data_IF_355957344568
#
_entry.id   IF_355957344568
#
_cell.length_a   1.000
_cell.length_b   1.000
_cell.length_c   1.000
_cell.angle_alpha   90.00
_cell.angle_beta   90.00
_cell.angle_gamma   90.00
#
_symmetry.space_group_name_H-M   'P 1'
#
loop_
_entity.id
_entity.type
_entity.pdbx_description
1 polymer ?
#
# COMPACT_ATOMS: atom_id res chain seq x y z
N UNK A 1 9.82 -18.25 -5.74
CA UNK A 1 8.58 -17.35 -5.96
C UNK A 1 8.72 -17.70 -7.12
N UNK A 2 7.40 -17.62 -8.59
CA UNK A 2 8.01 -17.70 -9.88
C UNK A 2 7.55 -16.21 -10.60
N UNK A 3 8.68 -15.82 -11.28
CA UNK A 3 8.85 -14.16 -11.85
C UNK A 3 7.24 -13.54 -12.64
N UNK A 4 6.74 -15.08 -12.60
CA UNK A 4 5.51 -14.71 -13.45
C UNK A 4 4.05 -14.09 -12.16
N UNK A 5 4.13 -14.45 -10.75
CA UNK A 5 3.28 -14.24 -10.11
C UNK A 5 3.87 -12.49 -9.87
N UNK A 6 5.62 -12.17 -9.79
CA UNK A 6 5.57 -10.32 -9.67
C UNK A 6 4.84 -9.79 -10.66
N UNK A 7 4.56 -10.09 -11.56
CA UNK A 7 4.35 -9.50 -12.90
C UNK A 7 2.77 -9.73 -12.80
N UNK A 8 2.40 -10.65 -12.62
CA UNK A 8 0.72 -10.36 -12.32
C UNK A 8 0.76 -9.86 -11.47
N UNK A 9 1.37 -9.57 -10.13
CA UNK A 9 0.58 -8.82 -9.43
C UNK A 9 1.24 -7.31 -9.58
N UNK A 10 2.11 -6.88 -10.74
CA UNK A 10 2.38 -5.72 -11.01
C UNK A 10 0.99 -4.98 -11.72
N UNK A 11 0.71 -6.04 -12.73
CA UNK A 11 -0.03 -5.50 -13.71
C UNK A 11 -1.86 -5.12 -12.65
N UNK A 12 -1.72 -6.14 -11.90
CA UNK A 12 -3.10 -5.76 -10.77
C UNK A 12 -3.37 -4.77 -10.01
N UNK A 13 -1.97 -4.67 -9.49
CA UNK A 13 -1.96 -3.45 -8.98
C UNK A 13 -1.68 -1.70 -9.77
N UNK A 14 -1.07 -1.91 -10.82
CA UNK A 14 -1.35 -0.86 -11.94
C UNK A 14 -2.85 -0.70 -12.44
N UNK A 15 -3.59 -1.61 -13.21
CA UNK A 15 -4.45 -1.58 -12.93
C UNK A 15 -5.21 -1.05 -12.03
N UNK A 16 -5.61 -1.20 -10.67
CA UNK A 16 -6.02 -1.08 -9.51
C UNK A 16 -5.53 0.38 -9.40
N UNK A 17 -4.70 0.78 -9.50
CA UNK A 17 -4.45 2.44 -9.18
C UNK A 17 -4.88 3.25 -10.01
N UNK A 18 -5.05 3.01 -11.95
CA UNK A 18 -5.84 3.62 -12.66
C UNK A 18 -7.18 3.55 -12.48
N UNK A 19 -7.88 2.34 -12.01
CA UNK A 19 -9.50 2.58 -11.65
C UNK A 19 -9.34 3.36 -10.19
N UNK A 20 -8.51 3.68 -9.44
CA UNK A 20 -8.69 4.50 -8.39
C UNK A 20 -8.77 5.78 -8.70
N UNK A 21 -7.97 5.89 -9.51
CA UNK A 21 -7.70 7.88 -10.27
C UNK A 21 -8.67 8.24 -11.32
N UNK A 22 -9.52 7.02 -12.12
CA UNK A 22 -10.69 6.94 -12.45
C UNK A 22 -12.17 7.47 -11.93
N UNK A 23 -11.80 6.77 -10.66
CA UNK A 23 -13.57 7.06 -9.95
C UNK A 23 -13.60 8.38 -9.33
N UNK A 24 -12.30 8.98 -8.84
CA UNK A 24 -11.71 10.09 -8.74
C UNK A 24 -12.84 11.34 -9.52
N UNK A 25 -11.70 11.24 -10.58
CA UNK A 25 -12.04 12.16 -11.88
C UNK A 25 -13.65 12.11 -11.90
N UNK A 26 -14.31 10.71 -11.96
CA UNK A 26 -15.69 10.58 -12.51
C UNK A 26 -16.57 11.70 -11.42
N UNK A 27 -16.34 11.63 -10.35
CA UNK A 27 -17.01 12.47 -9.14
C UNK A 27 -17.57 11.65 -8.51
N UNK A 28 -17.12 10.28 -8.38
CA UNK A 28 -17.50 9.22 -7.47
C UNK A 28 -16.48 9.41 -5.80
N UNK A 29 -16.24 10.02 -5.89
CA UNK A 29 -15.69 10.83 -4.66
C UNK A 29 -16.62 10.58 -3.32
N UNK A 30 -17.84 10.95 -3.38
CA UNK A 30 -18.78 10.88 -2.32
C UNK A 30 -19.11 9.17 -2.24
N UNK A 31 -18.36 8.20 -2.99
CA UNK A 31 -18.88 6.95 -3.38
C UNK A 31 -17.79 6.22 -2.59
N UNK A 32 -16.30 6.77 -2.05
CA UNK A 32 -15.38 6.53 -1.22
C UNK A 32 -15.56 5.48 -0.25
N UNK A 33 -16.30 5.44 0.79
CA UNK A 33 -16.62 5.27 1.83
C UNK A 33 -17.14 3.52 1.45
N UNK A 34 -18.52 3.39 0.77
CA UNK A 34 -18.62 2.14 -0.26
C UNK A 34 -17.68 1.48 -0.37
N UNK A 35 -16.78 1.82 -1.26
CA UNK A 35 -15.48 1.43 -2.05
C UNK A 35 -14.49 1.01 -1.54
N UNK A 36 -14.21 1.56 0.02
CA UNK A 36 -13.45 1.14 1.07
C UNK A 36 -13.79 -0.29 1.74
N UNK A 37 -15.26 -0.15 2.13
CA UNK A 37 -15.71 -0.66 2.36
C UNK A 37 -15.99 -1.95 1.97
N UNK A 38 -16.03 -2.29 0.88
CA UNK A 38 -16.08 -3.30 -0.09
C UNK A 38 -14.62 -3.62 0.04
N UNK A 39 -13.54 -2.93 -0.44
CA UNK A 39 -12.33 -3.07 -0.94
C UNK A 39 -11.69 -4.20 0.25
N UNK A 40 -11.98 -3.34 1.74
CA UNK A 40 -11.73 -4.05 2.52
C UNK A 40 -12.21 -5.34 3.48
N UNK A 41 -13.17 -5.35 3.03
CA UNK A 41 -14.25 -6.31 3.42
C UNK A 41 -14.13 -7.63 2.44
N UNK A 42 -13.62 -7.42 1.23
CA UNK A 42 -13.01 -8.49 0.89
C UNK A 42 -12.03 -9.47 1.60
N UNK A 43 -10.97 -8.68 2.25
CA UNK A 43 -10.23 -9.08 2.65
C UNK A 43 -10.73 -9.46 3.85
N UNK A 44 -10.97 -8.76 4.83
CA UNK A 44 -12.24 -9.88 5.84
C UNK A 44 -12.62 -11.19 5.32
N UNK A 45 -13.19 -10.95 4.35
CA UNK A 45 -14.21 -12.54 3.85
C UNK A 45 -13.01 -13.36 3.65
N UNK A 46 -11.93 -12.94 2.75
CA UNK A 46 -10.80 -14.28 2.10
C UNK A 46 -10.13 -14.58 3.93
N UNK A 47 -10.20 -13.67 4.99
CA UNK A 47 -9.62 -14.12 6.02
C UNK A 47 -10.31 -15.21 6.52
N UNK A 48 -12.29 -14.95 6.90
CA UNK A 48 -12.31 -15.85 7.35
C UNK A 48 -12.51 -17.35 6.24
N UNK A 49 -12.39 -17.24 5.47
CA UNK A 49 -12.77 -18.18 4.40
C UNK A 49 -11.45 -18.99 4.19
N UNK A 50 -9.98 -18.14 4.70
CA UNK A 50 -8.95 -19.20 5.17
C UNK A 50 -8.75 -19.56 6.33
N UNK A 51 -9.22 -19.22 7.50
CA UNK A 51 -9.16 -19.94 8.88
C UNK A 51 -10.34 -20.82 8.95
N UNK A 52 -11.34 -20.88 7.93
CA UNK A 52 -12.34 -22.40 8.01
C UNK A 52 -11.56 -23.36 7.62
N UNK A 53 -10.63 -23.16 6.59
CA UNK A 53 -10.47 -24.29 5.63
C UNK A 53 -8.92 -24.63 6.13
N UNK A 54 -8.04 -23.69 6.85
CA UNK A 54 -7.06 -23.74 7.20
C UNK A 54 -6.85 -24.81 8.81
N UNK A 55 -7.95 -24.35 9.28
CA UNK A 55 -7.79 -25.06 11.09
C UNK A 55 -6.87 -24.58 11.82
N UNK A 56 -6.21 -23.51 11.38
CA UNK A 56 -4.81 -22.83 12.63
C UNK A 56 -5.66 -22.23 13.46
N UNK A 57 -4.93 -22.08 14.69
CA UNK A 57 -5.60 -21.29 15.39
C UNK A 57 -4.69 -20.32 15.66
N UNK A 58 -5.67 -18.75 15.17
CA UNK A 58 -4.80 -17.86 15.19
C UNK A 58 -5.04 -17.18 16.94
N UNK A 59 -3.37 -16.90 17.48
CA UNK A 59 -3.11 -16.13 18.34
C UNK A 59 -3.62 -15.21 18.54
N UNK A 60 -3.80 -14.71 20.15
CA UNK A 60 -4.30 -13.36 20.04
C UNK A 60 -3.68 -12.11 19.68
N UNK A 61 -1.89 -12.65 19.68
CA UNK A 61 -0.76 -11.80 19.13
C UNK A 61 -1.28 -11.72 17.56
N UNK A 62 -1.39 -12.48 16.88
CA UNK A 62 -1.99 -12.82 15.04
C UNK A 62 -2.97 -12.02 14.84
N UNK A 63 -4.28 -11.65 16.15
CA UNK A 63 -5.39 -11.08 15.80
C UNK A 63 -5.09 -9.55 15.78
N UNK A 64 -4.22 -9.29 16.77
CA UNK A 64 -3.36 -7.76 17.26
C UNK A 64 -2.80 -7.79 15.96
N UNK A 65 -2.00 -8.23 15.58
CA UNK A 65 -1.22 -7.81 14.42
C UNK A 65 -1.76 -7.43 12.81
N UNK A 66 -2.85 -8.20 12.73
CA UNK A 66 -4.03 -9.24 11.52
C UNK A 66 -4.58 -7.27 11.37
N UNK A 67 -5.06 -6.89 13.06
CA UNK A 67 -6.24 -5.36 12.97
C UNK A 67 -4.98 -4.55 12.84
N UNK A 68 -4.19 -4.17 13.52
CA UNK A 68 -3.18 -3.17 13.29
C UNK A 68 -2.52 -3.17 11.89
N UNK A 69 -2.16 -4.07 11.04
CA UNK A 69 -1.88 -3.77 9.60
C UNK A 69 -3.69 -3.56 8.95
N UNK A 70 -4.28 -4.01 9.26
CA UNK A 70 -5.63 -3.28 8.63
C UNK A 70 -6.23 -1.65 9.11
N UNK A 71 -5.84 -1.25 9.77
CA UNK A 71 -5.84 0.07 10.49
C UNK A 71 -5.24 0.49 10.17
N UNK A 72 -3.97 0.39 9.78
CA UNK A 72 -2.85 0.85 9.10
C UNK A 72 -3.23 1.25 7.51
N UNK A 73 -3.00 -0.13 7.21
CA UNK A 73 -3.57 -0.24 5.69
C UNK A 73 -4.28 0.66 5.45
N UNK A 74 -6.06 0.68 6.33
CA UNK A 74 -7.13 1.67 6.00
C UNK A 74 -7.09 3.39 6.11
N UNK A 75 -6.32 3.23 6.85
CA UNK A 75 -5.68 5.14 6.77
C UNK A 75 -4.25 5.48 5.62
N UNK A 76 -3.94 4.77 5.80
CA UNK A 76 -3.05 4.79 4.52
C UNK A 76 -3.51 4.72 3.23
N UNK A 77 -4.64 3.87 2.90
CA UNK A 77 -5.36 4.63 1.34
C UNK A 77 -6.40 5.68 1.51
N UNK A 78 -7.09 6.16 2.83
CA UNK A 78 -8.12 7.07 3.03
C UNK A 78 -7.25 8.45 2.17
N UNK A 79 -5.83 8.48 3.55
CA UNK A 79 -5.05 9.44 3.21
C UNK A 79 -4.10 9.63 1.94
N UNK A 80 -4.03 8.20 1.22
CA UNK A 80 -4.04 7.93 -0.21
C UNK A 80 -4.76 8.87 -1.33
N UNK A 81 -6.44 8.83 -1.20
CA UNK A 81 -7.38 9.15 -1.90
C UNK A 81 -7.40 10.48 -1.30
N UNK A 82 -7.90 10.80 0.05
CA UNK A 82 -7.96 12.41 0.30
C UNK A 82 -6.56 13.37 -0.67
N UNK A 83 -5.44 13.16 -0.38
CA UNK A 83 -4.46 13.48 -1.12
C UNK A 83 -4.65 13.55 -3.00
N UNK A 84 -5.48 13.00 -3.67
CA UNK A 84 -5.33 12.21 -4.70
C UNK A 84 -6.51 13.52 -5.49
N UNK A 85 -7.94 13.89 -4.23
CA UNK A 85 -8.76 14.82 -4.44
C UNK A 85 -8.05 16.24 -4.00
N UNK A 86 -7.19 16.48 -3.23
CA UNK A 86 -6.33 17.94 -3.14
C UNK A 86 -4.94 18.29 -4.51
N UNK A 87 -4.27 17.55 -4.91
CA UNK A 87 -3.16 17.64 -5.30
C UNK A 87 -3.64 16.44 -7.08
N UNK A 88 -2.20 17.03 -7.90
CA UNK A 88 -2.47 16.25 -9.07
C UNK A 88 -1.74 15.09 -8.51
N UNK A 89 -2.65 13.87 -9.58
CA UNK A 89 -2.13 12.59 -9.68
C UNK A 89 0.16 12.11 -9.84
N UNK A 90 -0.08 13.60 -10.35
CA UNK A 90 1.35 13.23 -11.30
C UNK A 90 2.53 13.79 -10.07
N UNK A 91 1.75 14.11 -8.93
CA UNK A 91 2.97 14.26 -7.99
C UNK A 91 2.25 13.06 -6.96
N UNK A 92 1.13 12.75 -6.53
CA UNK A 92 0.82 11.79 -5.68
C UNK A 92 1.30 10.17 -5.87
N UNK A 93 1.14 9.55 -7.28
CA UNK A 93 1.66 8.73 -7.38
C UNK A 93 2.87 8.31 -7.24
N UNK A 94 4.09 9.44 -7.21
CA UNK A 94 5.49 9.38 -7.43
C UNK A 94 5.79 9.76 -5.88
N UNK A 95 4.80 10.33 -5.18
CA UNK A 95 5.40 10.54 -4.02
C UNK A 95 4.67 9.59 -3.34
N UNK A 96 3.92 9.30 -3.44
CA UNK A 96 3.33 7.46 -2.82
C UNK A 96 4.28 6.82 -2.88
N UNK A 97 4.97 5.84 -4.09
CA UNK A 97 5.56 5.09 -4.16
C UNK A 97 7.15 5.06 -4.11
N UNK A 98 8.11 6.30 -3.95
CA UNK A 98 9.19 6.67 -3.69
C UNK A 98 9.36 6.95 -2.26
N UNK A 99 7.84 7.54 -1.75
CA UNK A 99 8.06 7.58 -0.02
C UNK A 99 7.65 6.09 0.57
N UNK A 100 6.90 5.47 0.19
CA UNK A 100 6.51 3.95 0.81
C UNK A 100 8.05 3.38 0.27
N UNK A 101 9.09 2.89 -0.48
CA UNK A 101 10.08 2.74 -0.79
C UNK A 101 11.61 3.46 0.54
N UNK A 102 11.36 4.67 0.71
CA UNK A 102 11.80 5.27 1.64
C UNK A 102 11.87 5.40 3.29
N UNK A 103 10.53 4.78 3.21
CA UNK A 103 9.87 5.09 4.60
C UNK A 103 9.81 3.07 5.27
N UNK A 104 9.83 2.85 3.95
CA UNK A 104 9.92 1.11 4.37
C UNK A 104 11.87 0.74 4.73
N UNK A 105 12.19 1.36 3.72
CA UNK A 105 14.04 0.79 3.83
C UNK A 105 14.65 2.35 5.04
N UNK A 106 14.29 2.70 5.65
CA UNK A 106 14.68 3.65 6.64
C UNK A 106 13.99 3.21 7.85
N UNK A 107 12.96 2.06 7.99
CA UNK A 107 12.15 1.65 9.12
C UNK A 107 13.00 0.63 9.25
N UNK A 108 13.07 -0.52 8.25
CA UNK A 108 13.51 -1.68 8.38
C UNK A 108 15.26 -1.10 8.58
N UNK A 109 16.03 -0.55 8.75
CA UNK A 109 16.94 0.14 9.31
C UNK A 109 16.80 0.18 10.38
N UNK A 110 16.16 1.07 10.85
CA UNK A 110 16.16 1.56 11.97
C UNK A 110 15.60 0.71 13.16
N UNK A 111 14.36 -0.26 13.00
CA UNK A 111 13.88 -1.36 13.64
C UNK A 111 14.01 -2.47 13.89
N UNK A 112 15.08 -2.95 12.50
CA UNK A 112 15.68 -4.60 12.28
C UNK A 112 17.01 -4.20 12.05
N UNK A 113 17.85 -3.21 12.17
CA UNK A 113 18.96 -2.63 12.01
C UNK A 113 20.21 -3.61 10.88
N UNK A 114 19.04 -3.39 9.79
CA UNK A 114 19.09 -4.35 8.52
C UNK A 114 20.80 -3.48 8.07
N UNK A 115 21.53 -4.30 7.82
CA UNK A 115 22.76 -3.86 7.11
C UNK A 115 22.29 -3.61 5.55
N UNK A 116 21.97 -2.50 5.08
CA UNK A 116 21.38 -2.26 3.69
C UNK A 116 23.29 -1.88 2.77
N UNK A 117 22.95 -2.71 1.64
CA UNK A 117 23.79 -2.87 1.19
C UNK A 117 23.98 -0.98 0.03
N UNK A 118 25.13 -0.47 -0.12
CA UNK A 118 25.83 0.42 -1.12
C UNK A 118 24.16 0.71 -2.05
N UNK A 119 24.55 -0.06 -3.09
CA UNK A 119 23.20 -0.03 -3.94
C UNK A 119 21.52 0.13 -3.74
N UNK A 120 21.33 -0.37 -1.93
CA UNK A 120 19.74 -0.16 -1.69
C UNK A 120 20.19 1.26 -1.13
N UNK A 121 21.18 2.10 -0.48
CA UNK A 121 21.26 3.67 -0.11
C UNK A 121 21.40 4.60 -1.00
N UNK A 122 22.02 4.13 -2.48
CA UNK A 122 21.93 4.61 -4.10
C UNK A 122 20.26 4.87 -4.17
N UNK A 123 19.59 3.73 -4.13
CA UNK A 123 18.16 3.69 -4.39
C UNK A 123 16.95 4.50 -3.28
N UNK A 124 17.85 4.76 -1.86
CA UNK A 124 16.94 5.77 -1.41
C UNK A 124 17.12 7.32 -1.59
N UNK A 125 18.44 7.34 -1.84
CA UNK A 125 18.87 8.93 -2.08
C UNK A 125 18.19 8.93 -3.71
N UNK A 126 17.97 8.68 -4.51
CA UNK A 126 17.24 8.66 -5.57
C UNK A 126 16.37 8.66 -5.32
N UNK A 127 15.38 8.05 -5.08
CA UNK A 127 13.96 8.18 -4.46
C UNK A 127 13.80 9.70 -3.86
N UNK A 128 14.71 9.79 -2.65
CA UNK A 128 14.58 11.10 -1.78
C UNK A 128 14.43 12.43 -3.02
N UNK A 129 15.75 12.19 -4.30
CA UNK A 129 15.66 13.10 -4.99
C UNK A 129 14.58 13.49 -6.21
N UNK A 130 14.13 12.16 -6.18
CA UNK A 130 13.17 12.15 -7.69
C UNK A 130 11.77 13.05 -6.77
N UNK A 131 11.36 12.52 -5.53
CA UNK A 131 10.26 13.42 -4.36
C UNK A 131 10.59 14.88 -4.64
N UNK A 132 11.73 15.20 -4.10
CA UNK A 132 12.42 17.07 -4.19
C UNK A 132 12.10 17.41 -5.19
N UNK A 133 12.34 17.22 -6.68
CA UNK A 133 12.30 17.56 -8.11
C UNK A 133 10.94 17.49 -8.78
N UNK A 134 9.94 16.79 -7.98
CA UNK A 134 8.48 16.77 -8.53
C UNK A 134 7.64 17.62 -7.62
N UNK A 135 8.26 18.07 -6.58
CA UNK A 135 7.78 19.16 -5.49
C UNK A 135 8.10 20.26 -5.81
#
# INVERSE_FOLDING_TARGET
MSVLLLFVAWLLTGVNLVLNKALIELGFGRWMDIYMTGFWGVGVAAGLTVRAVSGHRSDRLDAIIGVSMGIAGALGMITFLMALERLPGVVVFPVRSCGNVLLTACLSWLIWRERLNPAQWLGILISAIAIYLLV
#
